data_IF_213432088926
#
_entry.id   IF_213432088926
#
_cell.length_a   1.000
_cell.length_b   1.000
_cell.length_c   1.000
_cell.angle_alpha   90.00
_cell.angle_beta   90.00
_cell.angle_gamma   90.00
#
_symmetry.space_group_name_H-M   'P 1'
#
loop_
_entity.id
_entity.type
_entity.pdbx_description
1 polymer ?
#
# COMPACT_ATOMS: atom_id res chain seq x y z
N UNK A 1 -17.55 -15.36 2.79
CA UNK A 1 -16.56 -15.11 3.79
C UNK A 1 -16.75 -14.12 3.72
N UNK A 2 -16.90 -13.55 5.23
CA UNK A 2 -16.74 -12.14 5.61
C UNK A 2 -15.10 -11.69 5.26
N UNK A 3 -15.29 -9.91 4.98
CA UNK A 3 -13.64 -9.67 4.67
C UNK A 3 -13.96 -8.24 5.44
N UNK A 4 -13.34 -8.12 6.26
CA UNK A 4 -13.28 -6.82 7.21
C UNK A 4 -11.99 -6.13 6.92
N UNK A 5 -12.38 -4.90 6.27
CA UNK A 5 -11.42 -3.41 6.38
C UNK A 5 -11.34 -2.89 7.77
N UNK A 6 -9.74 -2.88 8.31
CA UNK A 6 -9.62 -1.84 9.21
C UNK A 6 -8.28 -1.14 9.24
N UNK A 7 -8.30 -0.09 9.78
CA UNK A 7 -7.00 0.46 10.38
C UNK A 7 -5.91 -0.60 10.95
N UNK A 8 -5.08 -0.98 10.35
CA UNK A 8 -3.54 -1.38 11.10
C UNK A 8 -3.50 -1.14 12.57
N UNK A 9 -3.46 -2.46 13.59
CA UNK A 9 -2.75 -1.68 14.78
C UNK A 9 -0.97 -2.65 14.66
N UNK A 10 0.16 -1.96 16.02
CA UNK A 10 0.88 -1.81 15.65
C UNK A 10 0.79 -4.13 15.71
N UNK A 11 0.24 -4.72 16.42
CA UNK A 11 0.52 -5.82 16.37
C UNK A 11 0.15 -6.42 14.78
N UNK A 12 -0.58 -5.70 13.89
CA UNK A 12 -0.27 -6.16 12.54
C UNK A 12 0.82 -6.75 12.29
N UNK A 13 1.76 -5.79 12.11
CA UNK A 13 3.26 -5.37 11.77
C UNK A 13 4.10 -6.56 11.39
N UNK A 14 3.76 -7.85 12.37
CA UNK A 14 4.54 -8.90 11.80
C UNK A 14 3.90 -9.21 10.53
N UNK A 15 2.19 -9.65 10.26
CA UNK A 15 1.53 -10.12 9.43
C UNK A 15 2.15 -9.27 8.08
N UNK A 16 2.08 -7.99 8.14
CA UNK A 16 2.12 -7.04 7.44
C UNK A 16 3.40 -7.42 6.63
N UNK A 17 4.70 -7.33 7.41
CA UNK A 17 6.07 -7.20 7.03
C UNK A 17 6.28 -9.14 5.80
N UNK A 18 5.47 -10.07 6.36
CA UNK A 18 5.08 -11.25 5.41
C UNK A 18 4.50 -11.10 4.13
N UNK A 19 3.86 -10.14 4.36
CA UNK A 19 3.08 -9.36 2.99
C UNK A 19 3.52 -9.33 2.13
N UNK A 20 4.54 -7.90 2.39
CA UNK A 20 5.49 -7.14 2.27
C UNK A 20 6.59 -8.21 1.22
N UNK A 21 7.08 -9.01 1.67
CA UNK A 21 7.79 -9.99 1.84
C UNK A 21 7.31 -10.38 0.31
N UNK A 22 6.11 -11.28 0.43
CA UNK A 22 5.52 -12.04 -0.56
C UNK A 22 5.19 -11.15 -1.64
N UNK A 23 5.13 -9.84 -1.85
CA UNK A 23 5.01 -8.59 -2.76
C UNK A 23 6.17 -8.96 -3.08
N UNK A 24 7.12 -8.58 -2.46
CA UNK A 24 8.90 -8.19 -3.27
C UNK A 24 8.75 -9.08 -4.55
N UNK A 25 8.86 -10.58 -4.09
CA UNK A 25 9.26 -11.92 -4.52
C UNK A 25 8.09 -12.09 -5.18
N UNK A 26 7.24 -11.38 -5.61
CA UNK A 26 6.29 -11.13 -6.78
C UNK A 26 7.08 -10.08 -7.49
N UNK A 27 7.11 -9.36 -7.12
CA UNK A 27 7.84 -8.48 -8.08
C UNK A 27 9.26 -8.69 -8.61
N UNK A 28 9.93 -9.66 -8.10
CA UNK A 28 11.15 -10.19 -8.65
C UNK A 28 12.30 -9.69 -8.45
N UNK A 29 12.07 -9.25 -6.88
CA UNK A 29 13.07 -8.29 -5.99
C UNK A 29 13.15 -8.71 -4.33
N UNK A 30 13.36 -10.16 -4.29
CA UNK A 30 13.15 -10.77 -2.81
C UNK A 30 13.93 -10.13 -1.95
N UNK A 31 15.25 -10.15 -2.24
CA UNK A 31 16.30 -9.46 -1.39
C UNK A 31 16.40 -7.82 -1.15
N UNK A 32 15.35 -7.12 -1.61
CA UNK A 32 14.93 -5.78 -1.13
C UNK A 32 14.55 -5.41 -0.03
N UNK A 33 13.82 -6.09 0.86
CA UNK A 33 13.46 -5.93 2.32
C UNK A 33 14.15 -6.19 3.17
N UNK A 34 14.98 -5.17 3.51
CA UNK A 34 15.81 -4.95 4.84
C UNK A 34 15.63 -4.04 5.79
N UNK A 35 14.23 -3.95 5.83
CA UNK A 35 13.74 -3.03 7.11
C UNK A 35 13.66 -4.12 8.50
N UNK A 36 14.05 -3.30 9.47
CA UNK A 36 13.70 -4.35 10.40
C UNK A 36 12.22 -4.28 11.39
N UNK A 37 11.80 -5.24 11.75
CA UNK A 37 10.42 -5.42 11.78
C UNK A 37 10.06 -3.89 12.94
N UNK A 38 11.30 -3.92 14.05
CA UNK A 38 11.39 -2.70 15.50
C UNK A 38 11.30 -1.68 14.84
N UNK A 39 12.09 -1.51 13.21
CA UNK A 39 12.17 0.16 12.88
C UNK A 39 10.46 0.05 12.28
N UNK A 40 10.36 -0.99 11.97
CA UNK A 40 8.76 -0.91 10.71
C UNK A 40 8.03 -0.40 11.59
N UNK A 41 7.78 -0.87 12.92
CA UNK A 41 6.30 -0.38 13.77
C UNK A 41 7.01 1.06 14.61
N UNK A 42 7.74 1.34 14.81
CA UNK A 42 8.05 2.39 15.17
C UNK A 42 7.59 3.70 14.64
N UNK A 43 8.10 3.40 13.15
CA UNK A 43 7.45 4.20 11.69
C UNK A 43 6.00 4.73 11.66
N UNK A 44 5.43 3.53 11.89
CA UNK A 44 3.96 3.33 11.98
C UNK A 44 2.70 4.04 13.51
N UNK A 45 3.54 3.09 14.72
CA UNK A 45 3.12 3.52 15.89
C UNK A 45 4.28 3.68 16.66
N UNK A 46 4.94 5.01 16.77
CA UNK A 46 5.70 5.27 17.11
C UNK A 46 5.21 7.08 17.26
N UNK A 47 6.23 7.57 18.35
CA UNK A 47 6.29 8.55 18.90
C UNK A 47 5.59 9.88 17.31
N UNK A 48 6.63 9.85 16.53
CA UNK A 48 6.61 10.55 14.83
C UNK A 48 6.03 9.57 13.74
N UNK A 49 5.03 9.20 13.23
CA UNK A 49 4.23 8.15 12.67
C UNK A 49 4.44 9.04 11.41
N UNK A 50 5.11 7.99 10.48
CA UNK A 50 5.37 8.26 8.81
C UNK A 50 4.81 7.33 7.81
N UNK A 51 3.75 6.73 8.25
CA UNK A 51 2.82 5.85 7.25
C UNK A 51 2.34 5.18 8.13
N UNK A 52 0.85 5.08 7.38
CA UNK A 52 -0.48 4.93 7.63
C UNK A 52 -0.50 3.46 7.07
N UNK A 53 -2.02 2.48 7.43
CA UNK A 53 -2.09 1.42 6.79
C UNK A 53 -3.50 0.59 6.97
N UNK A 54 -4.33 0.19 6.14
CA UNK A 54 -5.21 -0.66 6.08
C UNK A 54 -5.09 -1.89 5.89
N UNK A 55 -5.40 -2.64 6.51
CA UNK A 55 -5.62 -4.17 6.51
C UNK A 55 -6.82 -4.67 6.20
N UNK A 56 -7.20 -5.92 5.63
CA UNK A 56 -8.01 -7.14 5.60
C UNK A 56 -8.10 -7.71 6.07
N UNK A 57 -9.06 -8.25 6.80
CA UNK A 57 -8.93 -9.32 7.85
C UNK A 57 -10.42 -9.91 7.35
N UNK A 58 -9.89 -11.75 7.14
CA UNK A 58 -10.77 -12.45 7.12
C UNK A 58 -10.78 -13.49 8.36
N UNK A 59 -11.38 -14.25 9.09
CA UNK A 59 -11.22 -15.47 9.90
C UNK A 59 -10.33 -14.92 10.88
N UNK A 60 -10.22 -13.69 11.73
CA UNK A 60 -9.06 -13.71 12.59
C UNK A 60 -7.78 -12.88 11.64
N UNK A 61 -7.63 -12.94 10.38
CA UNK A 61 -6.19 -13.43 9.89
C UNK A 61 -6.00 -12.48 8.68
N UNK A 62 -5.06 -11.80 8.90
CA UNK A 62 -4.77 -10.67 7.76
C UNK A 62 -4.19 -11.04 6.79
N UNK A 63 -4.95 -10.97 5.23
CA UNK A 63 -5.18 -11.56 4.39
C UNK A 63 -4.36 -10.24 3.18
N UNK A 64 -4.69 -9.43 3.46
CA UNK A 64 -4.03 -8.01 2.38
C UNK A 64 -3.98 -6.78 3.34
N UNK A 65 -3.16 -5.72 2.68
CA UNK A 65 -2.83 -4.49 3.31
C UNK A 65 -3.21 -3.26 2.77
N UNK A 66 -2.54 -2.17 2.70
CA UNK A 66 -2.21 -0.93 2.00
C UNK A 66 -1.91 0.07 2.82
N UNK A 67 -0.74 0.50 2.41
CA UNK A 67 -0.14 1.40 3.40
C UNK A 67 0.44 2.74 2.57
N UNK A 68 -0.01 3.65 3.04
CA UNK A 68 0.70 4.96 2.60
C UNK A 68 1.09 6.05 3.67
N UNK A 69 1.75 6.85 2.91
CA UNK A 69 2.60 8.30 3.47
C UNK A 69 1.59 9.45 2.58
N UNK A 70 2.48 10.71 3.51
CA UNK A 70 1.66 11.38 3.11
C UNK A 70 3.05 12.63 2.17
N UNK A 71 2.59 12.48 0.80
CA UNK A 71 3.45 13.19 -0.07
C UNK A 71 2.99 14.67 -0.22
N UNK A 72 4.16 15.33 -0.50
CA UNK A 72 3.55 17.24 -0.52
C UNK A 72 3.85 17.64 -2.15
N UNK A 73 3.13 17.83 -2.69
CA UNK A 73 3.33 18.46 -4.08
C UNK A 73 3.27 19.77 -3.99
N UNK A 74 4.89 20.50 -4.41
CA UNK A 74 4.55 22.24 -4.22
C UNK A 74 3.66 22.46 -5.07
N UNK A 75 2.84 22.06 -6.14
CA UNK A 75 2.09 22.56 -6.86
C UNK A 75 0.71 22.43 -6.45
N UNK A 76 -0.20 21.02 -5.80
CA UNK A 76 -1.14 20.68 -5.65
C UNK A 76 -1.55 20.55 -4.46
N UNK A 77 -0.62 20.19 -3.29
CA UNK A 77 -0.31 20.35 -1.70
C UNK A 77 -0.50 18.94 -1.35
N UNK A 78 -1.04 18.30 0.14
CA UNK A 78 -0.98 16.97 -0.03
C UNK A 78 -1.63 16.08 -0.63
N UNK A 79 -1.03 14.86 -1.12
CA UNK A 79 -1.54 13.95 -1.27
C UNK A 79 -0.98 12.66 -0.99
N UNK A 80 -2.25 11.45 -0.87
CA UNK A 80 -1.56 10.72 -0.45
C UNK A 80 -0.84 9.57 -1.49
N UNK A 81 0.36 9.08 -0.95
CA UNK A 81 1.33 8.59 -1.60
C UNK A 81 1.13 6.77 -1.41
N UNK A 82 0.35 5.86 -2.11
CA UNK A 82 -0.08 4.65 -1.72
C UNK A 82 1.59 3.46 -2.06
N UNK A 83 2.01 3.37 -1.02
CA UNK A 83 3.20 2.66 -1.27
C UNK A 83 3.14 1.53 -1.45
N UNK A 84 2.31 0.35 -1.01
CA UNK A 84 1.73 -0.94 -1.07
C UNK A 84 0.74 -1.13 -0.93
N UNK A 85 -0.11 -1.68 -2.14
CA UNK A 85 -0.99 -2.89 -1.93
C UNK A 85 -1.32 -4.23 -2.10
N UNK A 86 -1.71 -4.82 -1.71
CA UNK A 86 -1.40 -6.36 -1.71
C UNK A 86 -2.36 -7.33 -1.61
N UNK A 87 -2.83 -8.36 -1.85
CA UNK A 87 -3.89 -9.47 -0.98
C UNK A 87 -2.98 -10.55 -0.89
N UNK A 88 -2.50 -11.55 -0.21
CA UNK A 88 -2.24 -13.08 -0.36
C UNK A 88 -2.56 -13.66 -1.41
N UNK A 89 -1.76 -14.66 -2.03
CA UNK A 89 -1.60 -15.07 -3.47
C UNK A 89 -3.20 -15.89 -2.95
N UNK A 90 -3.73 -16.97 -1.96
CA UNK A 90 -5.04 -17.87 -1.87
C UNK A 90 -6.41 -16.93 -1.70
N UNK A 91 -6.13 -15.82 -1.50
CA UNK A 91 -7.21 -14.69 -1.35
C UNK A 91 -7.44 -13.88 -2.62
N UNK A 92 -6.35 -13.99 -3.65
CA UNK A 92 -6.95 -13.20 -4.76
C UNK A 92 -8.26 -13.67 -5.76
N UNK A 93 -8.95 -12.58 -5.87
CA UNK A 93 -9.63 -12.53 -7.21
C UNK A 93 -11.45 -12.86 -6.16
N UNK A 94 -11.01 -12.40 -5.04
CA UNK A 94 -11.91 -11.87 -3.95
C UNK A 94 -12.95 -10.93 -4.12
N UNK A 95 -11.93 -9.68 -4.55
CA UNK A 95 -12.44 -8.34 -4.58
C UNK A 95 -11.49 -7.30 -3.65
N UNK A 96 -10.81 -8.13 -2.41
CA UNK A 96 -10.79 -7.71 -1.18
C UNK A 96 -9.45 -6.15 -1.63
N UNK A 97 -8.58 -6.25 -3.18
CA UNK A 97 -8.16 -5.47 -3.27
C UNK A 97 -8.92 -4.24 -3.34
N UNK A 98 -10.05 -4.47 -4.21
CA UNK A 98 -11.12 -2.99 -4.47
C UNK A 98 -11.60 -2.39 -2.95
N UNK A 99 -11.69 -3.17 -2.10
CA UNK A 99 -12.03 -3.00 -0.87
C UNK A 99 -11.13 -1.93 -0.71
N UNK A 100 -9.95 -2.46 -0.26
CA UNK A 100 -8.40 -1.50 0.49
C UNK A 100 -8.43 -0.47 -0.43
N UNK A 101 -8.88 -0.45 -1.41
CA UNK A 101 -8.33 0.70 -2.15
C UNK A 101 -9.71 1.77 -2.33
N UNK A 102 -10.95 1.40 -1.91
CA UNK A 102 -12.45 1.90 -2.04
C UNK A 102 -11.82 2.93 -0.53
N UNK A 103 -11.66 2.23 0.73
CA UNK A 103 -10.86 2.21 1.51
C UNK A 103 -9.80 3.62 1.85
N UNK A 104 -9.03 3.42 0.69
CA UNK A 104 -8.00 4.50 0.79
C UNK A 104 -8.42 5.57 0.25
N UNK A 105 -9.32 5.95 -0.78
CA UNK A 105 -10.00 6.70 -1.43
C UNK A 105 -11.08 7.23 -0.32
N UNK A 106 -11.66 6.93 0.41
CA UNK A 106 -12.18 7.50 1.74
C UNK A 106 -11.44 8.23 2.63
N UNK A 107 -10.43 7.52 2.97
CA UNK A 107 -9.48 8.66 3.52
C UNK A 107 -9.02 9.53 3.47
N UNK A 108 -8.72 9.52 1.91
CA UNK A 108 -7.44 10.72 1.73
C UNK A 108 -8.86 11.96 1.14
N UNK A 109 -10.30 11.96 1.07
CA UNK A 109 -10.71 12.54 0.94
C UNK A 109 -11.15 13.36 1.81
N UNK A 110 -11.60 12.33 3.18
CA UNK A 110 -11.99 12.82 4.68
C UNK A 110 -10.69 13.65 4.66
N UNK A 111 -9.61 12.98 4.83
CA UNK A 111 -7.91 13.89 5.11
C UNK A 111 -7.90 15.56 4.31
N UNK A 112 -8.86 15.44 3.21
CA UNK A 112 -8.66 16.62 2.70
C UNK A 112 -7.30 16.29 1.76
N UNK A 113 -6.55 15.61 1.37
CA UNK A 113 -6.18 15.11 0.05
C UNK A 113 -6.95 15.49 -0.86
N UNK A 114 -5.73 15.94 -2.16
CA UNK A 114 -6.21 16.47 -2.88
C UNK A 114 -6.44 15.61 -4.39
N UNK A 115 -5.26 14.35 -3.72
CA UNK A 115 -5.66 13.38 -4.65
C UNK A 115 -4.32 12.25 -4.54
N UNK A 116 -4.72 11.00 -4.83
CA UNK A 116 -3.63 10.18 -4.92
C UNK A 116 -2.37 9.54 -5.61
N UNK A 117 -1.50 9.17 -5.18
CA UNK A 117 -0.23 8.96 -6.30
C UNK A 117 0.38 7.57 -5.36
N UNK A 118 0.76 6.50 -6.70
CA UNK A 118 2.16 4.99 -6.80
C UNK A 118 2.24 4.96 -7.64
N UNK A 119 3.32 4.09 -8.31
CA UNK A 119 4.27 3.29 -8.97
C UNK A 119 3.42 1.81 -9.42
N UNK A 120 3.49 1.66 -10.23
CA UNK A 120 3.56 0.03 -11.01
C UNK A 120 4.34 -0.49 -11.63
N UNK A 121 5.14 -1.67 -11.64
CA UNK A 121 5.92 -2.22 -12.52
C UNK A 121 5.49 -2.27 -14.21
N UNK A 122 6.08 -1.62 -15.01
CA UNK A 122 5.35 -1.73 -15.90
C UNK A 122 4.98 -2.74 -16.87
N UNK A 123 5.39 -3.93 -16.47
CA UNK A 123 5.33 -5.50 -16.92
C UNK A 123 4.22 -6.36 -15.90
N UNK A 124 3.78 -5.38 -14.82
CA UNK A 124 2.52 -5.99 -14.19
C UNK A 124 1.34 -5.58 -14.61
N UNK A 125 0.68 -6.56 -15.76
CA UNK A 125 -0.43 -6.51 -15.91
C UNK A 125 -1.70 -5.78 -15.76
N UNK A 126 -1.81 -7.71 -14.73
CA UNK A 126 -2.66 -7.14 -13.66
C UNK A 126 -3.20 -5.97 -12.77
N UNK A 127 -2.23 -5.87 -12.14
CA UNK A 127 -2.04 -4.44 -11.35
C UNK A 127 -2.90 -3.12 -12.00
N UNK A 128 -2.16 -3.00 -13.42
CA UNK A 128 -2.30 -2.50 -14.50
C UNK A 128 -3.77 -2.10 -14.29
N UNK A 129 -4.42 -3.22 -14.61
CA UNK A 129 -5.81 -3.54 -15.40
C UNK A 129 -6.45 -3.27 -13.96
N UNK A 130 -6.03 -3.69 -12.72
CA UNK A 130 -6.82 -3.15 -11.91
C UNK A 130 -6.91 -1.38 -11.73
N UNK A 131 -5.76 -0.81 -11.83
CA UNK A 131 -5.93 1.07 -11.75
C UNK A 131 -7.14 1.49 -12.71
N UNK A 132 -6.81 0.71 -13.96
CA UNK A 132 -7.65 1.66 -14.82
C UNK A 132 -8.95 1.27 -14.44
N UNK A 133 -9.46 0.53 -14.03
CA UNK A 133 -10.70 0.28 -13.27
C UNK A 133 -11.05 1.74 -12.56
N UNK A 134 -10.72 2.59 -11.81
CA UNK A 134 -10.54 3.84 -11.19
C UNK A 134 -9.81 4.74 -11.75
N UNK A 135 -10.16 4.86 -13.42
CA UNK A 135 -9.85 5.97 -13.90
C UNK A 135 -8.14 6.13 -13.90
N UNK A 136 -7.43 5.38 -13.51
CA UNK A 136 -5.88 6.27 -13.01
C UNK A 136 -5.25 6.70 -14.20
N UNK A 137 -4.22 7.57 -14.34
CA UNK A 137 -3.41 8.38 -15.16
C UNK A 137 -2.41 7.70 -14.79
N UNK A 138 -1.90 7.25 -15.90
CA UNK A 138 -0.43 6.62 -15.90
C UNK A 138 0.58 7.57 -16.94
N UNK A 139 2.02 8.04 -16.16
CA UNK A 139 2.59 9.06 -16.28
C UNK A 139 3.81 8.54 -16.70
N UNK A 140 4.72 7.96 -17.58
CA UNK A 140 5.92 7.36 -17.89
C UNK A 140 6.91 8.33 -18.16
N UNK A 141 6.87 9.83 -18.23
CA UNK A 141 7.50 10.59 -18.74
C UNK A 141 8.51 10.52 -16.96
N UNK A 142 8.06 10.48 -16.25
CA UNK A 142 8.83 10.64 -14.62
C UNK A 142 10.11 9.57 -14.53
N UNK A 143 11.15 9.82 -14.47
CA UNK A 143 12.60 8.81 -14.23
C UNK A 143 12.42 8.53 -12.76
N UNK A 144 12.42 7.73 -12.35
CA UNK A 144 12.75 7.49 -11.40
C UNK A 144 14.42 7.58 -11.04
N UNK A 145 14.89 8.18 -9.69
CA UNK A 145 16.20 8.41 -9.27
C UNK A 145 16.71 8.06 -7.59
N UNK A 146 17.49 7.22 -7.86
CA UNK A 146 17.57 7.16 -6.13
C UNK A 146 19.22 7.67 -6.15
N UNK A 147 19.88 7.55 -4.65
CA UNK A 147 20.85 7.32 -4.37
C UNK A 147 21.31 6.34 -3.02
N UNK A 148 21.60 5.29 -2.89
CA UNK A 148 21.40 4.33 -1.89
C UNK A 148 23.02 4.98 -0.75
N UNK A 149 22.98 4.67 0.45
CA UNK A 149 24.15 5.46 1.13
C UNK A 149 24.15 4.16 2.33
#
# INVERSE_FOLDING_TARGET
MEIKIRKAVRKDCVRMMELIQELATYEKAPDEVTVKLDHFEESGFGANPIWWAFVAEAKGVVVGMALYYIRYSTWKGQRMYLEDILVTEDMRGQKIGSLLFDALIVEAKEKGFNGMNWQVLDWNEPAINFYKKYNANFDPEWVNCSIVF
#
